data_IF_060075853017
#
_entry.id   IF_060075853017
#
_cell.length_a   1.000
_cell.length_b   1.000
_cell.length_c   1.000
_cell.angle_alpha   90.00
_cell.angle_beta   90.00
_cell.angle_gamma   90.00
#
_symmetry.space_group_name_H-M   'P 1'
#
loop_
_entity.id
_entity.type
_entity.pdbx_description
1 polymer ?
#
# COMPACT_ATOMS: atom_id res chain seq x y z
N UNK A 1 5.70 7.48 -5.98
CA UNK A 1 7.49 8.22 -6.64
C UNK A 1 8.02 7.03 -7.39
N UNK A 2 8.92 7.92 -8.09
CA UNK A 2 9.75 6.87 -8.78
C UNK A 2 10.37 5.67 -8.33
N UNK A 3 11.02 5.60 -7.21
CA UNK A 3 11.78 4.74 -6.53
C UNK A 3 10.39 3.38 -5.81
N UNK A 4 9.27 3.71 -5.91
CA UNK A 4 8.50 3.17 -5.63
C UNK A 4 8.44 1.96 -6.96
N UNK A 5 8.81 2.09 -7.89
CA UNK A 5 8.50 1.23 -9.58
C UNK A 5 10.04 0.79 -9.77
N UNK A 6 10.05 -0.54 -8.75
CA UNK A 6 11.51 -1.07 -9.26
C UNK A 6 11.24 -1.95 -10.94
N UNK A 7 12.41 -1.33 -11.28
CA UNK A 7 12.50 -2.36 -12.79
C UNK A 7 12.41 -4.35 -13.21
N UNK A 8 13.37 -4.63 -11.68
CA UNK A 8 12.86 -6.04 -11.87
C UNK A 8 12.66 -6.55 -10.10
N UNK A 9 12.27 -7.49 -9.65
CA UNK A 9 11.50 -7.70 -8.94
C UNK A 9 12.09 -8.56 -7.76
N UNK A 10 12.67 -8.87 -6.94
CA UNK A 10 13.50 -9.69 -5.90
C UNK A 10 12.39 -10.31 -4.59
N UNK A 11 12.39 -11.65 -4.03
CA UNK A 11 11.86 -11.32 -3.05
C UNK A 11 13.18 -10.57 -2.08
N UNK A 12 14.13 -10.15 -2.16
CA UNK A 12 15.67 -9.43 -1.59
C UNK A 12 16.01 -8.83 -2.15
N UNK A 13 15.28 -7.64 -2.46
CA UNK A 13 16.24 -6.86 -3.43
C UNK A 13 17.14 -5.94 -3.04
N UNK A 14 17.80 -6.44 -1.84
CA UNK A 14 19.10 -5.41 -0.82
C UNK A 14 20.25 -6.53 -0.18
N UNK A 15 20.97 -5.59 -0.22
CA UNK A 15 21.95 -6.87 0.53
C UNK A 15 22.63 -5.93 1.86
N UNK A 16 22.92 -6.11 2.97
CA UNK A 16 23.64 -5.58 3.99
C UNK A 16 25.42 -5.72 3.97
N UNK A 17 26.02 -4.76 4.32
CA UNK A 17 27.74 -5.40 4.88
C UNK A 17 27.69 -4.66 6.04
N UNK A 18 28.91 -5.21 6.35
CA UNK A 18 29.45 -5.08 7.94
C UNK A 18 30.20 -3.95 8.17
N UNK A 19 31.36 -3.43 9.52
CA UNK A 19 32.12 -2.91 9.46
C UNK A 19 33.54 -3.63 9.38
N UNK A 20 33.24 -4.93 9.19
CA UNK A 20 34.34 -6.04 8.82
C UNK A 20 34.60 -5.96 7.37
N UNK A 21 34.55 -5.61 6.71
CA UNK A 21 34.38 -5.68 5.24
C UNK A 21 33.86 -6.51 4.59
N UNK A 22 32.90 -7.33 5.35
CA UNK A 22 31.83 -8.28 4.46
C UNK A 22 30.46 -8.14 4.50
N UNK A 23 30.01 -8.01 2.96
CA UNK A 23 28.92 -7.57 2.66
C UNK A 23 27.92 -9.24 2.23
N UNK A 24 26.95 -9.09 2.69
CA UNK A 24 26.26 -10.14 2.60
C UNK A 24 24.66 -9.99 2.18
N UNK A 25 24.13 -11.03 1.26
CA UNK A 25 22.76 -11.17 0.35
C UNK A 25 22.26 -12.52 1.26
N UNK A 26 20.47 -12.00 1.41
CA UNK A 26 20.14 -13.16 1.73
C UNK A 26 20.07 -13.70 2.63
N UNK A 27 21.20 -13.08 3.66
CA UNK A 27 21.49 -14.12 4.70
C UNK A 27 21.50 -14.17 6.42
N UNK A 28 20.12 -12.83 6.09
CA UNK A 28 19.36 -12.93 7.25
C UNK A 28 18.16 -12.97 7.43
N UNK A 29 16.82 -12.64 8.29
CA UNK A 29 16.02 -12.66 8.26
C UNK A 29 15.01 -11.54 7.59
N UNK A 30 15.42 -10.88 6.97
CA UNK A 30 15.12 -9.57 6.72
C UNK A 30 14.02 -9.56 5.12
N UNK A 31 13.13 -8.70 5.43
CA UNK A 31 11.85 -8.69 4.78
C UNK A 31 11.95 -7.48 3.29
N UNK A 32 11.02 -8.24 2.32
CA UNK A 32 10.35 -6.84 1.37
C UNK A 32 9.13 -6.70 1.31
N UNK A 33 8.65 -5.31 1.15
CA UNK A 33 6.94 -5.39 0.75
C UNK A 33 6.72 -4.98 -0.40
N UNK A 34 5.76 -5.42 -1.03
CA UNK A 34 5.45 -5.01 -2.17
C UNK A 34 3.64 -4.74 -2.50
N UNK A 35 3.50 -4.17 -3.24
CA UNK A 35 1.52 -3.81 -3.59
C UNK A 35 1.34 -4.92 -4.13
N UNK A 36 0.09 -5.68 -3.99
CA UNK A 36 -0.34 -7.02 -4.56
C UNK A 36 -1.47 -7.12 -5.37
N UNK A 37 -1.88 -7.49 -6.23
CA UNK A 37 -3.04 -7.77 -6.83
C UNK A 37 -3.91 -8.00 -6.12
N UNK A 38 -4.94 -8.66 -6.39
CA UNK A 38 -6.34 -8.72 -6.03
C UNK A 38 -6.21 -10.23 -6.07
N UNK A 39 -5.73 -10.87 -7.00
CA UNK A 39 -5.59 -12.55 -6.72
C UNK A 39 -5.65 -13.02 -5.32
N UNK A 40 -6.80 -13.94 -5.45
CA UNK A 40 -7.07 -14.70 -4.08
C UNK A 40 -5.83 -15.55 -3.89
N UNK A 41 -5.75 -15.56 -2.43
CA UNK A 41 -4.58 -16.88 -2.29
C UNK A 41 -5.20 -18.20 -1.60
N UNK A 42 -4.82 -19.22 -2.22
CA UNK A 42 -5.03 -20.74 -2.46
C UNK A 42 -5.32 -20.93 -0.64
N UNK A 43 -6.22 -21.18 0.54
CA UNK A 43 -6.52 -21.68 1.61
C UNK A 43 -5.13 -22.54 2.01
N UNK A 44 -4.80 -23.71 0.96
CA UNK A 44 -4.05 -24.74 1.00
C UNK A 44 -2.62 -24.55 0.58
N UNK A 45 -2.39 -23.22 0.16
CA UNK A 45 -0.66 -23.15 0.27
C UNK A 45 -0.23 -22.45 0.96
N UNK A 46 0.27 -22.65 1.98
CA UNK A 46 1.03 -21.87 2.99
C UNK A 46 2.51 -20.54 2.50
N UNK A 47 2.80 -20.77 1.60
CA UNK A 47 3.79 -19.86 0.89
C UNK A 47 3.42 -19.53 -0.57
N UNK A 48 4.18 -18.79 -1.32
CA UNK A 48 4.01 -18.19 -2.56
C UNK A 48 5.54 -18.41 -2.94
N UNK A 49 5.81 -19.29 -3.96
CA UNK A 49 7.26 -18.87 -4.34
C UNK A 49 7.22 -19.06 -5.74
N UNK A 50 8.40 -18.82 -6.23
CA UNK A 50 9.32 -19.05 -7.58
C UNK A 50 8.26 -18.36 -8.68
N UNK A 51 8.04 -18.93 -10.14
CA UNK A 51 6.87 -18.03 -11.56
C UNK A 51 5.59 -17.86 -10.85
N UNK A 52 5.31 -18.32 -9.80
CA UNK A 52 4.25 -18.30 -9.04
C UNK A 52 3.84 -16.50 -8.60
N UNK A 53 5.22 -16.18 -8.09
CA UNK A 53 5.10 -14.54 -7.50
C UNK A 53 4.66 -13.84 -8.25
N UNK A 54 5.04 -14.03 -9.91
CA UNK A 54 4.65 -13.02 -10.69
C UNK A 54 2.75 -12.39 -10.66
N UNK A 55 1.81 -13.42 -10.34
CA UNK A 55 0.63 -12.80 -10.58
C UNK A 55 0.09 -11.95 -9.49
N UNK A 56 0.76 -12.26 -8.36
CA UNK A 56 0.45 -11.47 -7.17
C UNK A 56 1.08 -10.20 -6.81
N UNK A 57 2.19 -10.18 -7.58
CA UNK A 57 3.16 -8.54 -7.54
C UNK A 57 2.28 -7.48 -7.97
N UNK A 58 1.87 -6.50 -7.91
CA UNK A 58 1.45 -5.27 -8.50
C UNK A 58 2.40 -4.68 -9.51
N UNK A 59 2.12 -4.07 -10.41
CA UNK A 59 2.78 -3.62 -11.57
C UNK A 59 2.60 -2.12 -11.51
N UNK A 60 3.94 -1.38 -12.08
CA UNK A 60 3.98 0.38 -12.23
C UNK A 60 4.32 0.79 -13.02
N UNK A 61 3.95 2.11 -13.73
CA UNK A 61 4.41 2.93 -14.78
C UNK A 61 4.78 4.18 -14.46
N UNK A 62 6.24 4.72 -14.71
CA UNK A 62 6.82 5.77 -13.83
C UNK A 62 6.33 6.71 -15.40
N UNK A 63 5.68 7.38 -15.54
CA UNK A 63 5.69 8.48 -16.24
C UNK A 63 5.93 10.08 -15.84
N UNK A 64 6.32 11.09 -17.04
CA UNK A 64 6.55 12.38 -17.21
C UNK A 64 5.32 13.05 -17.43
N UNK A 65 4.86 14.25 -16.78
CA UNK A 65 4.08 15.03 -16.71
C UNK A 65 4.28 16.29 -16.81
N UNK A 66 3.54 17.67 -17.32
CA UNK A 66 3.81 18.50 -18.02
C UNK A 66 3.61 19.39 -16.54
N UNK A 67 3.22 19.37 -15.71
CA UNK A 67 3.06 19.91 -14.46
C UNK A 67 3.08 19.14 -13.10
N UNK A 68 2.62 19.86 -12.12
CA UNK A 68 2.73 19.03 -10.63
C UNK A 68 1.91 17.94 -10.37
N UNK A 69 1.80 16.72 -9.94
CA UNK A 69 0.12 16.24 -9.47
C UNK A 69 0.38 15.64 -7.70
N UNK A 70 -0.76 15.85 -7.43
CA UNK A 70 -1.02 16.20 -6.53
C UNK A 70 -2.15 15.19 -5.34
N UNK A 71 -2.53 14.37 -4.67
CA UNK A 71 -3.67 13.28 -4.24
C UNK A 71 -4.47 14.71 -3.50
N UNK A 72 -5.66 14.76 -3.36
CA UNK A 72 -7.02 15.53 -2.51
C UNK A 72 -7.62 14.51 -1.95
N UNK A 73 -7.77 14.79 -0.68
CA UNK A 73 -8.71 13.74 0.19
C UNK A 73 -10.19 14.48 0.51
N UNK A 74 -11.08 13.49 0.23
CA UNK A 74 -12.38 14.32 0.81
C UNK A 74 -12.66 14.05 2.11
N UNK A 75 -12.05 13.10 2.87
CA UNK A 75 -12.85 12.59 4.18
C UNK A 75 -13.78 12.10 4.56
N UNK A 76 -14.74 11.87 3.27
CA UNK A 76 -16.01 11.32 3.34
C UNK A 76 -16.38 10.35 2.26
N UNK A 77 -17.33 9.59 1.60
CA UNK A 77 -17.62 9.07 0.45
C UNK A 77 -17.38 9.16 -0.71
N UNK A 78 -18.02 10.73 -1.17
CA UNK A 78 -17.92 11.46 -2.33
C UNK A 78 -16.09 11.99 -2.70
N UNK A 79 -16.33 11.71 -4.07
CA UNK A 79 -15.20 11.94 -4.84
C UNK A 79 -14.56 13.48 -4.59
N UNK A 80 -13.47 14.10 -4.23
CA UNK A 80 -12.94 15.53 -4.18
C UNK A 80 -13.39 16.13 -5.01
N UNK A 81 -13.61 17.21 -5.56
CA UNK A 81 -13.21 18.16 -6.54
C UNK A 81 -11.82 18.21 -7.04
N UNK A 82 -11.13 18.56 -8.16
CA UNK A 82 -9.54 19.05 -8.55
C UNK A 82 -9.97 20.86 -8.10
N UNK A 83 -9.04 21.24 -7.26
CA UNK A 83 -9.10 22.59 -7.52
C UNK A 83 -9.00 23.53 -8.75
N UNK A 84 -9.71 24.77 -8.47
CA UNK A 84 -9.45 25.51 -10.38
C UNK A 84 -8.01 25.33 -10.58
N UNK A 85 -7.67 25.09 -11.97
CA UNK A 85 -6.92 25.23 -12.61
C UNK A 85 -6.10 23.57 -12.34
N UNK A 86 -6.70 22.93 -11.86
CA UNK A 86 -6.11 21.80 -12.06
C UNK A 86 -6.55 20.26 -12.53
N UNK A 87 -6.21 19.52 -12.91
CA UNK A 87 -6.98 18.16 -14.14
C UNK A 87 -6.90 17.06 -13.48
N UNK A 88 -8.20 16.25 -13.35
CA UNK A 88 -8.24 14.84 -12.98
C UNK A 88 -7.34 14.03 -13.56
N UNK A 89 -6.81 12.95 -13.10
CA UNK A 89 -5.90 11.96 -13.26
C UNK A 89 -6.53 10.41 -12.94
N UNK A 90 -7.05 10.10 -11.83
CA UNK A 90 -7.59 9.09 -11.40
C UNK A 90 -8.47 9.16 -10.33
N UNK A 91 -9.05 8.58 -9.77
CA UNK A 91 -9.84 8.40 -7.94
C UNK A 91 -9.87 7.72 -7.89
N UNK A 92 -9.79 7.52 -6.27
CA UNK A 92 -9.57 5.86 -5.73
C UNK A 92 -9.93 6.44 -3.95
N UNK A 93 -8.94 5.84 -3.44
CA UNK A 93 -9.26 5.40 -2.00
C UNK A 93 -8.09 5.90 -0.82
N UNK A 94 -8.63 6.97 -0.13
CA UNK A 94 -7.24 7.54 0.69
C UNK A 94 -6.54 6.51 1.77
N UNK A 95 -5.48 6.17 1.08
CA UNK A 95 -4.20 5.48 1.43
C UNK A 95 -3.15 5.95 2.64
N UNK A 96 -2.60 5.73 3.94
CA UNK A 96 -1.64 6.55 5.07
C UNK A 96 -0.98 5.88 5.20
N UNK A 97 -1.11 4.58 5.61
CA UNK A 97 0.20 3.65 6.17
C UNK A 97 -0.45 1.99 5.80
N UNK A 98 0.54 1.61 6.62
CA UNK A 98 1.01 0.31 6.52
C UNK A 98 1.50 -0.49 7.35
N UNK A 99 1.62 -1.64 8.47
CA UNK A 99 2.63 -2.38 9.10
C UNK A 99 1.95 -3.73 8.62
N UNK A 100 3.88 -4.39 8.87
CA UNK A 100 3.98 -5.75 8.87
C UNK A 100 4.31 -6.34 10.19
N UNK A 101 5.28 -7.17 9.94
CA UNK A 101 6.01 -7.80 11.09
C UNK A 101 6.63 -6.54 12.37
N UNK A 102 6.33 -7.37 13.37
CA UNK A 102 7.00 -6.25 13.90
C UNK A 102 6.52 -5.07 14.60
N UNK A 103 5.30 -4.54 13.70
CA UNK A 103 4.51 -3.57 13.54
C UNK A 103 5.35 -2.31 13.45
N UNK A 104 6.62 -2.55 12.23
CA UNK A 104 7.09 -2.26 10.97
C UNK A 104 6.69 -1.76 9.89
N UNK A 105 6.36 -0.52 9.39
CA UNK A 105 5.65 -0.07 8.24
C UNK A 105 6.18 1.29 7.94
N UNK A 106 5.50 1.45 6.74
CA UNK A 106 5.97 2.80 5.90
C UNK A 106 4.24 3.59 5.89
N UNK A 107 4.73 4.90 5.69
CA UNK A 107 3.56 5.71 5.16
C UNK A 107 3.52 6.50 3.77
N UNK A 108 2.67 7.23 3.37
CA UNK A 108 2.31 7.87 2.04
C UNK A 108 2.15 9.65 2.87
N UNK A 109 2.96 10.47 2.00
CA UNK A 109 2.58 11.60 2.24
C UNK A 109 1.17 11.74 1.58
N UNK A 110 0.21 12.67 2.78
CA UNK A 110 -1.49 12.78 2.04
C UNK A 110 -1.11 13.62 0.63
N UNK A 111 -0.18 14.52 0.33
CA UNK A 111 -0.43 15.05 -0.97
C UNK A 111 0.30 14.49 -2.10
N UNK A 112 0.72 13.58 -1.58
CA UNK A 112 1.23 12.38 -2.72
C UNK A 112 0.92 11.59 -3.69
N UNK A 113 0.57 11.67 -4.44
CA UNK A 113 -0.43 10.76 -5.49
C UNK A 113 -0.53 9.22 -4.65
N UNK A 114 0.49 8.84 -4.32
CA UNK A 114 0.87 7.26 -3.61
C UNK A 114 -0.66 7.32 -2.43
N UNK A 115 -0.60 8.34 -1.62
CA UNK A 115 -1.82 8.17 -0.90
C UNK A 115 -3.66 8.04 -1.67
N UNK A 116 -3.40 8.10 -3.06
CA UNK A 116 -4.47 7.50 -3.66
C UNK A 116 -4.62 6.22 -4.32
N UNK A 117 -4.87 5.37 -3.73
CA UNK A 117 -4.81 3.60 -4.53
C UNK A 117 -6.19 3.90 -5.02
N UNK A 118 -6.00 3.76 -6.54
CA UNK A 118 -7.34 3.02 -7.10
C UNK A 118 -8.70 2.06 -6.54
N UNK A 119 -8.22 0.63 -6.75
CA UNK A 119 -8.77 -0.03 -5.56
C UNK A 119 -8.51 -0.28 -4.37
N UNK A 120 -9.50 0.00 -3.07
CA UNK A 120 -9.67 -1.02 -2.37
C UNK A 120 -9.12 -1.96 -1.94
N UNK A 121 -8.28 -2.55 -1.28
CA UNK A 121 -8.15 -4.04 -1.01
C UNK A 121 -7.99 -3.44 0.78
N UNK A 122 -8.56 -4.65 1.47
CA UNK A 122 -8.03 -5.21 3.43
C UNK A 122 -6.80 -4.99 3.18
N UNK A 123 -5.82 -5.94 2.59
CA UNK A 123 -4.51 -5.65 2.58
C UNK A 123 -4.16 -5.45 1.60
N UNK A 124 -3.30 -4.47 0.97
CA UNK A 124 -2.78 -3.69 -0.62
C UNK A 124 -1.22 -4.19 -1.05
N UNK A 125 -0.63 -5.30 0.02
CA UNK A 125 0.48 -5.71 0.03
C UNK A 125 0.68 -7.18 0.20
N UNK A 126 1.71 -7.64 0.06
CA UNK A 126 2.46 -9.25 0.06
C UNK A 126 3.66 -8.66 0.42
N UNK A 127 3.92 -9.35 1.38
CA UNK A 127 5.11 -10.27 2.45
C UNK A 127 5.95 -10.76 1.85
N UNK A 128 7.59 -10.63 1.67
CA UNK A 128 8.49 -11.57 1.07
C UNK A 128 9.56 -11.42 2.06
N UNK A 129 10.13 -12.62 1.69
CA UNK A 129 11.44 -13.14 2.57
C UNK A 129 12.92 -13.51 2.04
N UNK A 130 13.85 -13.07 2.52
CA UNK A 130 14.65 -13.69 1.67
C UNK A 130 15.45 -15.08 1.36
N UNK A 131 14.26 -15.84 1.75
CA UNK A 131 14.46 -17.43 2.07
C UNK A 131 13.40 -17.97 0.84
N UNK A 132 13.04 -16.80 -0.75
CA UNK A 132 12.28 -16.56 -1.61
C UNK A 132 10.59 -16.99 -1.91
N UNK A 133 10.23 -16.44 -0.17
CA UNK A 133 8.57 -16.88 0.02
C UNK A 133 7.90 -15.75 0.45
N UNK A 134 6.77 -15.69 -0.20
CA UNK A 134 5.61 -14.21 0.13
C UNK A 134 4.96 -14.95 0.78
N UNK A 135 3.82 -14.07 1.70
CA UNK A 135 2.57 -14.75 1.68
C UNK A 135 2.23 -13.17 2.27
N UNK A 136 1.01 -13.27 3.04
CA UNK A 136 -0.64 -12.46 3.70
C UNK A 136 -0.44 -12.67 5.31
N UNK A 137 -0.05 -11.82 5.91
CA UNK A 137 -0.37 -12.57 7.36
C UNK A 137 -0.94 -11.61 8.05
N UNK A 138 -1.74 -12.43 8.71
CA UNK A 138 -3.09 -12.07 9.96
C UNK A 138 -2.62 -10.69 10.54
N UNK A 139 -1.10 -10.67 11.05
CA UNK A 139 -0.81 -9.21 11.72
C UNK A 139 -0.42 -8.35 10.92
N UNK A 140 -0.64 -8.14 9.48
CA UNK A 140 -0.49 -7.08 8.72
C UNK A 140 -1.60 -6.25 8.66
N UNK A 141 -1.54 -4.69 8.95
CA UNK A 141 -2.47 -3.85 8.60
C UNK A 141 -2.61 -2.92 7.72
N UNK A 142 -3.63 -2.58 7.09
CA UNK A 142 -3.39 -1.22 6.00
C UNK A 142 -4.80 0.02 6.64
N UNK A 143 -4.06 1.27 6.70
CA UNK A 143 -4.72 2.32 7.09
C UNK A 143 -4.98 3.19 6.25
N UNK A 144 -6.54 3.63 6.45
CA UNK A 144 -7.34 4.23 5.58
C UNK A 144 -7.44 5.91 6.21
N UNK A 145 -7.91 7.11 5.47
CA UNK A 145 -8.29 7.81 6.04
C UNK A 145 -9.89 7.33 5.97
N UNK A 146 -10.22 8.00 7.23
CA UNK A 146 -11.63 7.40 7.31
C UNK A 146 -12.57 8.56 6.86
N UNK A 147 -14.29 8.24 6.50
CA UNK A 147 -15.02 9.12 6.36
C UNK A 147 -15.76 9.54 7.37
N UNK A 148 -15.80 10.87 7.73
CA UNK A 148 -16.25 11.82 8.82
C UNK A 148 -17.70 12.41 8.16
N UNK A 149 -18.17 12.63 9.70
CA UNK A 149 -19.87 13.38 9.84
C UNK A 149 -18.84 15.14 10.02
N UNK A 150 -18.96 15.91 9.58
CA UNK A 150 -18.59 17.62 9.44
C UNK A 150 -19.63 18.15 11.38
N UNK A 151 -20.20 17.48 11.43
CA UNK A 151 -20.97 17.67 12.71
C UNK A 151 -20.42 17.16 13.96
N UNK A 152 -19.74 15.95 13.83
CA UNK A 152 -18.98 15.39 15.04
C UNK A 152 -17.71 15.27 15.15
N UNK A 153 -16.79 15.96 14.39
CA UNK A 153 -15.49 16.40 14.32
C UNK A 153 -14.57 16.67 15.77
N UNK A 154 -15.22 17.15 16.64
CA UNK A 154 -14.80 16.92 18.16
C UNK A 154 -15.68 16.22 19.24
N UNK A 155 -16.69 15.40 18.81
CA UNK A 155 -17.33 14.42 19.72
C UNK A 155 -16.15 13.22 19.76
N UNK A 156 -16.50 12.59 20.65
CA UNK A 156 -15.98 11.05 20.89
C UNK A 156 -16.48 10.53 19.67
N UNK A 157 -15.23 9.45 18.63
CA UNK A 157 -15.76 9.03 17.45
C UNK A 157 -16.64 7.68 17.90
N UNK A 158 -17.77 7.37 17.08
CA UNK A 158 -18.30 6.33 17.17
C UNK A 158 -17.77 4.39 16.53
N UNK A 159 -17.19 3.76 17.74
CA UNK A 159 -16.74 2.58 17.17
C UNK A 159 -17.56 1.73 16.48
N UNK A 160 -17.41 1.29 15.11
CA UNK A 160 -18.15 0.66 14.02
C UNK A 160 -16.90 -0.40 13.69
N UNK A 161 -17.51 -1.73 13.13
CA UNK A 161 -16.87 -2.64 13.08
C UNK A 161 -17.42 -2.97 11.82
N UNK A 162 -16.43 -2.89 10.49
CA UNK A 162 -17.24 -3.32 9.07
C UNK A 162 -16.98 -4.79 8.85
N UNK A 163 -18.13 -5.42 8.82
CA UNK A 163 -17.99 -6.93 8.20
C UNK A 163 -18.11 -6.76 6.91
N UNK A 164 -17.26 -7.63 5.59
CA UNK A 164 -17.30 -7.45 4.49
C UNK A 164 -16.25 -6.26 3.81
N UNK A 165 -16.23 -6.24 2.47
CA UNK A 165 -15.49 -5.73 1.81
C UNK A 165 -15.97 -4.14 1.97
N UNK A 166 -16.86 -3.67 2.60
CA UNK A 166 -17.49 -2.26 2.41
C UNK A 166 -16.56 -0.74 2.44
N UNK A 167 -16.44 -0.50 1.75
CA UNK A 167 -15.55 0.85 1.34
C UNK A 167 -16.12 2.34 2.12
N UNK A 168 -17.83 2.20 2.44
CA UNK A 168 -18.84 2.74 3.02
C UNK A 168 -18.35 4.08 4.01
N UNK A 169 -16.96 3.87 4.81
CA UNK A 169 -16.55 4.33 5.95
C UNK A 169 -14.91 4.80 5.32
N UNK A 170 -14.89 5.12 4.48
CA UNK A 170 -13.23 4.81 3.57
C UNK A 170 -13.15 6.07 2.63
N UNK A 171 -12.34 7.22 2.87
CA UNK A 171 -12.44 8.72 2.48
C UNK A 171 -11.77 7.96 0.93
N UNK A 172 -12.61 9.22 0.22
CA UNK A 172 -12.23 9.34 -1.54
C UNK A 172 -10.85 9.87 -1.52
N UNK A 173 -10.46 9.88 -2.77
CA UNK A 173 -9.30 11.04 -3.33
C UNK A 173 -9.39 10.89 -4.36
N UNK A 174 -8.74 12.00 -5.38
CA UNK A 174 -8.40 12.76 -6.62
C UNK A 174 -7.49 12.97 -6.65
#
# INVERSE_FOLDING_TARGET
TMGSCLQMFSTMPFLFCNMDSTCRYASRNDYSYWLSTDMHMPSDVPFITGDSLAQYVSRCSVCEAPGNVIAFHSQNNTIPSCPFGWQPLWQGYSFVMQTGVGSEGSGQPLSSPGSCLENFQRIPFIECHGQGTCNYYSDSYSYWLAALDPSQMFSKPTTQILKDNEPSLISRCQ
#
